data_IF_975796858047
#
_entry.id   IF_975796858047
#
_cell.length_a   1.000
_cell.length_b   1.000
_cell.length_c   1.000
_cell.angle_alpha   90.00
_cell.angle_beta   90.00
_cell.angle_gamma   90.00
#
_symmetry.space_group_name_H-M   'P 1'
#
loop_
_entity.id
_entity.type
_entity.pdbx_description
1 polymer ?
#
# COMPACT_ATOMS: atom_id res chain seq x y z
N UNK A 1 -0.10 15.42 14.44
CA UNK A 1 1.07 15.84 13.69
C UNK A 1 3.04 15.21 14.24
N UNK A 2 3.00 14.15 13.53
CA UNK A 2 4.29 13.08 13.64
C UNK A 2 4.46 11.96 12.63
N UNK A 3 2.85 12.28 11.64
CA UNK A 3 3.32 10.68 10.87
C UNK A 3 3.48 11.23 9.68
N UNK A 4 3.83 12.63 8.99
CA UNK A 4 4.26 12.93 7.92
C UNK A 4 5.48 13.32 8.31
N UNK A 5 6.59 13.32 9.20
CA UNK A 5 7.99 13.24 9.95
C UNK A 5 8.20 11.63 9.31
N UNK A 6 7.54 11.03 9.76
CA UNK A 6 8.08 9.21 9.70
C UNK A 6 7.91 9.05 8.19
N UNK A 7 6.76 9.00 7.45
CA UNK A 7 6.58 8.94 5.85
C UNK A 7 7.56 9.47 5.37
N UNK A 8 7.99 10.79 5.44
CA UNK A 8 9.47 11.22 4.97
C UNK A 8 10.93 10.31 5.01
N UNK A 9 10.90 9.71 6.64
CA UNK A 9 12.20 9.12 6.23
C UNK A 9 12.08 7.92 5.80
N UNK A 10 10.88 6.93 5.83
CA UNK A 10 10.40 5.70 4.94
C UNK A 10 10.39 6.05 3.43
N UNK A 11 10.32 7.33 2.84
CA UNK A 11 9.88 7.61 1.62
C UNK A 11 11.63 8.11 1.56
N UNK A 12 12.95 8.20 2.13
CA UNK A 12 14.38 8.48 1.78
C UNK A 12 14.48 7.11 1.57
N UNK A 13 14.78 6.10 2.50
CA UNK A 13 14.95 4.88 2.82
C UNK A 13 14.90 4.11 1.47
N UNK A 14 13.26 4.27 0.92
CA UNK A 14 12.71 3.50 -0.32
C UNK A 14 13.76 3.77 -1.46
N UNK A 15 13.82 5.21 -1.58
CA UNK A 15 14.87 6.21 -2.74
C UNK A 15 16.09 5.58 -2.29
N UNK A 16 17.02 5.06 -1.26
CA UNK A 16 18.06 4.72 -1.34
C UNK A 16 17.97 3.10 -1.79
N UNK A 17 17.22 2.81 -2.05
CA UNK A 17 17.32 1.06 -2.41
C UNK A 17 17.15 0.04 -1.50
N UNK A 18 16.61 0.48 -0.10
CA UNK A 18 16.48 -0.25 0.95
C UNK A 18 15.35 -1.26 0.02
N UNK A 19 15.47 -2.68 0.84
CA UNK A 19 14.31 -3.27 0.55
C UNK A 19 13.11 -3.06 1.97
N UNK A 20 11.87 -2.87 1.71
CA UNK A 20 11.29 -2.43 2.79
C UNK A 20 9.73 -3.48 2.69
N UNK A 21 9.61 -4.31 3.90
CA UNK A 21 8.07 -4.70 3.89
C UNK A 21 7.10 -3.75 5.23
N UNK A 22 6.71 -3.29 4.70
CA UNK A 22 5.53 -2.24 5.07
C UNK A 22 4.08 -2.55 5.35
N UNK A 23 3.27 -2.74 6.53
CA UNK A 23 1.95 -2.86 6.99
C UNK A 23 1.63 -1.28 7.74
N UNK A 24 0.75 -1.11 6.41
CA UNK A 24 0.48 0.46 6.57
C UNK A 24 -1.42 0.39 6.22
N UNK A 25 -1.90 1.45 6.45
CA UNK A 25 -3.57 2.14 6.57
C UNK A 25 -3.24 3.72 5.80
N UNK A 26 -2.07 4.14 5.60
CA UNK A 26 -1.52 5.24 4.64
C UNK A 26 -1.70 5.10 3.18
N UNK A 27 -2.51 4.91 2.39
CA UNK A 27 -2.71 4.32 1.17
C UNK A 27 -2.53 5.38 0.03
N UNK A 28 -1.92 6.36 0.75
CA UNK A 28 -0.85 8.20 0.32
C UNK A 28 -0.02 7.62 -0.19
N UNK A 29 0.93 6.88 0.94
CA UNK A 29 2.41 6.45 1.09
C UNK A 29 2.64 5.34 0.23
N UNK A 30 1.46 3.92 0.37
CA UNK A 30 1.80 2.81 -0.05
C UNK A 30 1.67 2.91 -1.81
N UNK A 31 1.15 4.38 -2.33
CA UNK A 31 0.51 4.89 -3.84
C UNK A 31 2.04 5.03 -4.63
N UNK A 32 2.39 5.85 -3.46
CA UNK A 32 3.93 6.81 -3.87
C UNK A 32 5.36 5.88 -3.99
N UNK A 33 5.00 5.36 -2.92
CA UNK A 33 6.72 4.05 -2.60
C UNK A 33 6.88 3.11 -2.90
N UNK A 34 5.57 2.13 -2.62
CA UNK A 34 5.66 0.41 -3.28
C UNK A 34 5.87 0.25 -4.50
N UNK A 35 6.87 -0.80 -4.89
CA UNK A 35 6.77 -1.49 -5.97
C UNK A 35 5.40 -2.33 -6.35
N UNK A 36 5.37 -3.15 -4.67
CA UNK A 36 4.28 -3.78 -5.35
C UNK A 36 3.18 -3.98 -3.73
N UNK A 37 1.50 -3.93 -4.00
CA UNK A 37 0.56 -3.40 -2.83
C UNK A 37 0.08 -5.33 -2.41
N UNK A 38 -0.12 -5.79 -1.27
CA UNK A 38 -0.32 -6.68 -0.97
C UNK A 38 -2.10 -6.79 -0.39
N UNK A 39 -2.87 -7.35 -0.71
CA UNK A 39 -4.33 -7.40 0.24
C UNK A 39 -4.32 -8.30 0.74
N UNK A 40 -3.83 -8.39 2.22
CA UNK A 40 -4.84 -9.90 2.89
C UNK A 40 -5.66 -9.63 3.71
N UNK A 41 -6.97 -10.82 3.36
CA UNK A 41 -7.85 -11.02 4.81
C UNK A 41 -8.07 -12.29 4.54
N UNK A 42 -8.65 -12.62 6.34
CA UNK A 42 -8.50 -13.99 6.61
C UNK A 42 -7.34 -14.21 6.39
N UNK A 43 -6.63 -14.51 7.08
CA UNK A 43 -4.99 -14.90 7.01
C UNK A 43 -4.52 -15.26 5.27
N UNK A 44 -5.15 -15.02 4.83
CA UNK A 44 -4.89 -15.44 3.17
C UNK A 44 -4.85 -14.03 2.80
N UNK A 45 -3.23 -14.12 1.39
CA UNK A 45 -3.05 -13.40 0.34
C UNK A 45 -4.13 -13.02 -0.93
N UNK A 46 -4.64 -12.06 -1.04
CA UNK A 46 -5.79 -12.17 -1.40
C UNK A 46 -5.80 -11.72 -3.08
N UNK A 47 -4.36 -10.26 -3.03
CA UNK A 47 -4.02 -9.64 -4.02
C UNK A 47 -2.96 -9.44 -4.20
N UNK A 48 -1.63 -9.51 -4.78
CA UNK A 48 -0.75 -8.99 -5.16
C UNK A 48 -0.36 -8.29 -6.52
N UNK A 49 -0.59 -6.72 -7.00
CA UNK A 49 -0.58 -6.13 -7.59
C UNK A 49 -0.01 -5.01 -7.48
N UNK A 50 0.59 -4.12 -8.77
CA UNK A 50 1.19 -2.65 -8.53
C UNK A 50 0.40 -1.97 -7.88
N UNK A 51 1.00 -0.64 -7.87
CA UNK A 51 0.20 0.14 -6.87
C UNK A 51 -0.99 0.98 -7.95
N UNK A 52 -0.77 1.24 -9.01
CA UNK A 52 -1.63 1.50 -9.63
C UNK A 52 -2.78 0.50 -10.16
N UNK A 53 -2.85 -0.90 -10.50
CA UNK A 53 -3.27 -1.80 -10.79
C UNK A 53 -3.78 -1.86 -8.99
N UNK A 54 -4.04 -2.04 -8.18
CA UNK A 54 -4.39 -2.00 -6.85
C UNK A 54 -5.30 -0.76 -6.84
N UNK A 55 -4.55 0.08 -6.86
CA UNK A 55 -5.93 1.97 -6.40
C UNK A 55 -7.13 1.75 -7.69
N UNK A 56 -6.55 1.66 -8.70
CA UNK A 56 -7.49 2.56 -9.61
C UNK A 56 -8.31 1.41 -10.52
N UNK A 57 -7.70 0.49 -10.46
CA UNK A 57 -8.70 -0.76 -11.33
C UNK A 57 -8.22 -2.17 -10.51
N UNK A 58 -8.92 -2.53 -9.49
CA UNK A 58 -8.83 -3.53 -8.27
C UNK A 58 -9.61 -4.15 -9.30
N UNK A 59 -9.32 -5.46 -9.47
CA UNK A 59 -10.56 -6.87 -9.97
C UNK A 59 -10.92 -7.46 -9.45
N UNK A 60 -9.98 -7.94 -7.98
CA UNK A 60 -10.54 -8.61 -6.37
C UNK A 60 -12.27 -7.92 -5.81
N UNK A 61 -12.71 -8.76 -5.67
CA UNK A 61 -14.16 -8.52 -5.44
C UNK A 61 -13.88 -7.53 -3.74
N UNK A 62 -13.19 -8.40 -2.78
CA UNK A 62 -13.20 -8.37 -1.58
C UNK A 62 -12.22 -6.84 -1.55
N UNK A 63 -10.96 -6.24 -2.26
CA UNK A 63 -10.62 -5.19 -2.09
C UNK A 63 -11.40 -4.19 -2.67
N UNK A 64 -12.31 -4.19 -3.68
CA UNK A 64 -13.08 -3.54 -4.18
C UNK A 64 -13.53 -2.83 -3.04
N UNK A 65 -14.11 -3.85 -1.91
CA UNK A 65 -14.93 -3.31 -1.35
C UNK A 65 -14.60 -2.77 -0.11
N UNK A 66 -13.46 -3.11 0.05
CA UNK A 66 -12.52 -2.57 1.01
C UNK A 66 -11.84 -0.80 0.68
N UNK A 67 -11.42 -0.78 -0.33
CA UNK A 67 -10.99 0.41 -1.16
C UNK A 67 -12.19 1.01 -0.82
N UNK A 68 -14.00 0.96 -1.25
CA UNK A 68 -14.54 1.96 -0.98
C UNK A 68 -15.25 2.16 0.52
N UNK A 69 -14.29 1.85 1.35
CA UNK A 69 -15.07 2.27 2.89
C UNK A 69 -13.31 2.96 3.55
N UNK A 70 -12.60 2.94 2.69
CA UNK A 70 -10.84 3.50 3.14
C UNK A 70 -10.74 4.73 2.09
N UNK A 71 -11.15 4.76 0.87
CA UNK A 71 -10.88 6.04 0.16
C UNK A 71 -12.23 6.38 -0.32
#
# INVERSE_FOLDING_TARGET
EMVGEVLDVMKSLAKEGMTMVVVTHEMGFAREVADRVLFMEDGELLVEDTPDKFFHNPTHPRLQRFLSQVL
#
